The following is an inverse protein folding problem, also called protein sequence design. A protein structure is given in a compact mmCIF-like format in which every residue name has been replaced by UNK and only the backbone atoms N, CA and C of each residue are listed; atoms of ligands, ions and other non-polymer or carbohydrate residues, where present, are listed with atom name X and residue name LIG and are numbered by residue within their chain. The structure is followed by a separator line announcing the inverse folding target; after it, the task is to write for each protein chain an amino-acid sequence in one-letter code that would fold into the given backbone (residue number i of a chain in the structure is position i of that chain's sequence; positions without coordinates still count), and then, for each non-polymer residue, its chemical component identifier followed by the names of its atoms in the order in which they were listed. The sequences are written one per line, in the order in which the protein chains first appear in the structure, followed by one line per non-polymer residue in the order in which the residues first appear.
data_IF_455426051621
#
_entry.id   IF_455426051621
#
_cell.length_a   1.000
_cell.length_b   1.000
_cell.length_c   1.000
_cell.angle_alpha   90.00
_cell.angle_beta   90.00
_cell.angle_gamma   90.00
#
_symmetry.space_group_name_H-M   'P 1'
#
loop_
_entity.id
_entity.type
_entity.pdbx_description
1 polymer ?
#
# COMPACT_ATOMS: atom_id res chain seq x y z
N UNK A 1 7.24 18.62 -1.48
CA UNK A 1 7.80 17.27 -1.78
C UNK A 1 6.63 16.84 -2.11
N UNK A 2 6.98 15.85 -3.17
CA UNK A 2 5.04 15.01 -3.57
C UNK A 2 5.61 13.70 -3.05
N UNK A 3 4.67 13.19 -2.93
CA UNK A 3 4.03 11.38 -1.81
C UNK A 3 3.32 11.07 -2.87
N UNK A 4 3.10 10.15 -3.75
CA UNK A 4 1.47 9.35 -4.71
C UNK A 4 1.74 7.86 -3.51
N UNK A 5 1.00 8.10 -3.02
CA UNK A 5 0.46 6.87 -1.86
C UNK A 5 -0.68 5.60 -2.59
N UNK A 6 -0.13 4.92 -3.02
CA UNK A 6 -0.50 3.80 -3.35
C UNK A 6 -1.36 3.11 -2.62
N UNK A 7 -3.16 3.54 -2.39
CA UNK A 7 -3.90 2.68 -1.71
C UNK A 7 -4.82 1.61 -2.40
N UNK A 8 -5.52 0.71 -1.40
CA UNK A 8 -5.74 -0.47 -1.74
C UNK A 8 -7.31 -0.46 -1.15
N UNK A 9 -8.74 -1.12 -1.96
CA UNK A 9 -10.04 -1.01 -2.02
C UNK A 9 -10.29 -1.24 -0.35
N UNK A 10 -9.64 -1.87 0.49
CA UNK A 10 -9.59 -1.82 2.06
C UNK A 10 -8.99 -1.33 2.76
N UNK A 11 -7.62 -0.09 1.72
CA UNK A 11 -7.41 0.86 2.60
C UNK A 11 -7.60 0.89 4.31
N UNK A 12 -8.92 1.68 4.88
CA UNK A 12 -9.48 1.77 5.57
C UNK A 12 -10.48 0.21 6.39
N UNK A 13 -10.04 -0.43 5.98
CA UNK A 13 -10.98 -1.73 6.52
C UNK A 13 -10.53 -1.91 7.89
N UNK A 14 -11.30 -2.75 8.67
CA UNK A 14 -10.75 -3.61 10.05
C UNK A 14 -9.89 -4.05 9.08
N UNK A 15 -8.25 -4.41 9.79
CA UNK A 15 -7.12 -5.24 9.21
C UNK A 15 -7.81 -6.90 9.83
N UNK A 16 -7.63 -7.81 9.14
CA UNK A 16 -7.47 -8.93 9.03
C UNK A 16 -5.66 -9.31 10.01
N UNK A 17 -5.81 -10.58 10.34
CA UNK A 17 -5.02 -11.39 11.19
C UNK A 17 -3.59 -11.13 10.28
N UNK A 18 -3.74 -11.40 9.48
CA UNK A 18 -2.19 -11.80 8.38
C UNK A 18 -1.74 -9.65 8.50
N UNK A 19 -2.60 -9.03 8.40
CA UNK A 19 -1.97 -7.32 8.52
C UNK A 19 -1.41 -7.02 9.35
N UNK A 20 -2.27 -7.11 11.21
CA UNK A 20 -1.67 -7.61 12.47
C UNK A 20 -0.02 -8.05 11.67
N UNK A 21 0.11 -9.36 11.05
CA UNK A 21 1.81 -9.82 11.77
C UNK A 21 2.25 -9.08 10.50
N UNK A 22 1.91 -8.56 9.65
CA UNK A 22 2.91 -7.39 8.33
C UNK A 22 3.40 -6.36 9.71
N UNK A 23 3.01 -5.76 10.77
CA UNK A 23 3.52 -4.94 11.52
C UNK A 23 4.53 -4.96 12.59
N UNK A 24 5.09 -6.33 12.35
CA UNK A 24 6.21 -6.93 13.07
C UNK A 24 7.84 -5.96 12.05
N UNK A 25 7.05 -5.67 10.44
CA UNK A 25 8.24 -4.87 10.40
C UNK A 25 8.50 -3.48 11.01
N UNK A 26 7.72 -3.22 12.03
CA UNK A 26 7.74 -1.79 12.70
C UNK A 26 8.20 -2.12 14.28
N UNK A 27 8.21 -3.57 14.43
CA UNK A 27 9.54 -3.87 15.48
C UNK A 27 10.69 -3.21 16.13
N UNK A 28 11.60 -2.42 15.24
CA UNK A 28 12.83 -2.05 15.46
C UNK A 28 12.68 -0.61 15.88
N UNK A 29 11.55 -0.62 15.45
CA UNK A 29 10.98 1.68 16.05
C UNK A 29 10.22 1.46 17.03
N UNK A 30 9.75 0.62 18.20
CA UNK A 30 9.39 0.53 19.31
C UNK A 30 9.42 1.44 20.44
N UNK A 31 10.68 1.68 20.59
CA UNK A 31 11.59 2.22 21.54
C UNK A 31 11.46 3.50 20.84
N UNK A 32 11.66 3.97 19.82
CA UNK A 32 11.93 5.40 19.65
C UNK A 32 10.74 6.24 18.50
N UNK A 33 9.58 5.61 18.77
CA UNK A 33 8.49 6.47 18.34
C UNK A 33 7.46 5.80 19.11
N UNK A 34 6.66 7.06 19.65
CA UNK A 34 5.50 6.68 20.40
C UNK A 34 4.01 6.32 19.26
N UNK A 35 3.67 6.19 17.91
CA UNK A 35 2.69 5.97 17.18
C UNK A 35 3.24 4.45 16.97
N UNK A 36 4.17 3.91 16.85
CA UNK A 36 4.46 2.70 16.42
C UNK A 36 4.27 1.70 17.35
N UNK A 37 4.80 2.57 18.80
CA UNK A 37 4.43 1.51 20.15
C UNK A 37 3.11 1.44 20.15
N UNK A 38 2.35 2.48 20.23
CA UNK A 38 0.67 2.03 20.22
C UNK A 38 0.23 1.41 19.30
N UNK A 39 0.88 1.51 18.13
CA UNK A 39 0.21 0.31 17.10
C UNK A 39 0.92 -0.80 17.19
N UNK A 40 1.70 -0.99 17.57
CA UNK A 40 2.53 -2.13 17.76
C UNK A 40 1.65 -3.13 19.79
N UNK A 41 1.44 -2.04 20.80
CA UNK A 41 0.94 -2.45 21.93
C UNK A 41 -0.41 -3.13 21.52
N UNK A 42 -1.60 -2.36 20.31
CA UNK A 42 -2.69 -3.29 19.92
C UNK A 42 -2.94 -5.06 19.38
N UNK A 43 -1.86 -5.08 19.48
CA UNK A 43 -1.19 -6.31 18.93
C UNK A 43 -1.42 -7.69 20.03
N UNK A 44 -1.64 -7.18 21.05
CA UNK A 44 -1.76 -8.22 21.90
C UNK A 44 -1.26 -7.56 23.67
N UNK A 45 -1.88 -7.71 24.82
CA UNK A 45 -1.16 -7.57 25.73
C UNK A 45 0.65 -8.32 26.36
N UNK A 46 0.80 -9.41 25.32
CA UNK A 46 1.95 -9.50 25.93
C UNK A 46 3.01 -8.90 24.48
N UNK A 47 2.71 -8.24 23.80
CA UNK A 47 3.65 -7.72 22.88
C UNK A 47 4.79 -6.62 23.45
N UNK A 48 4.34 -5.82 24.65
CA UNK A 48 5.89 -4.54 24.91
C UNK A 48 6.07 -5.51 25.70
N UNK A 49 6.61 -6.97 26.18
CA UNK A 49 7.13 -7.79 27.16
C UNK A 49 8.01 -8.46 25.51
N UNK A 50 7.56 -8.89 24.85
CA UNK A 50 8.57 -9.50 23.64
C UNK A 50 9.49 -8.93 23.55
N UNK A 51 8.43 -7.48 23.01
CA UNK A 51 9.38 -6.02 22.02
C UNK A 51 10.87 -5.54 22.81
N UNK A 52 10.79 -5.72 24.41
CA UNK A 52 12.09 -6.05 25.24
C UNK A 52 13.28 -6.50 24.81
N UNK A 53 12.92 -8.03 24.30
CA UNK A 53 13.91 -8.97 23.72
C UNK A 53 14.75 -8.40 22.18
N UNK A 54 15.75 -7.99 22.20
CA UNK A 54 16.27 -7.96 20.80
C UNK A 54 16.37 -9.02 19.94
N UNK A 55 16.19 -10.18 20.50
CA UNK A 55 16.25 -11.37 19.27
C UNK A 55 14.66 -10.86 18.83
N UNK A 56 13.81 -11.00 19.63
CA UNK A 56 12.14 -10.84 19.00
C UNK A 56 12.06 -9.38 18.16
N UNK A 57 12.45 -8.48 18.48
CA UNK A 57 12.82 -7.39 17.57
C UNK A 57 13.31 -7.63 16.75
N UNK A 58 14.41 -8.66 15.99
CA UNK A 58 14.88 -8.44 14.58
C UNK A 58 14.75 -10.15 14.19
N UNK A 59 13.61 -10.70 15.25
CA UNK A 59 14.16 -12.22 14.47
C UNK A 59 13.32 -12.58 13.18
N UNK A 60 12.42 -11.77 12.49
CA UNK A 60 12.08 -11.83 11.17
C UNK A 60 12.70 -11.34 10.12
N UNK A 61 13.92 -10.75 10.45
CA UNK A 61 14.58 -10.05 9.45
C UNK A 61 16.07 -10.78 9.55
N UNK A 62 16.50 -10.98 10.94
CA UNK A 62 17.61 -12.08 10.69
C UNK A 62 17.99 -12.74 10.18
N UNK A 63 16.87 -14.05 9.64
CA UNK A 63 17.52 -15.27 8.84
C UNK A 63 17.30 -14.79 6.80
N UNK A 64 16.52 -14.22 6.84
CA UNK A 64 16.63 -13.50 5.25
C UNK A 64 18.12 -12.61 5.01
N UNK A 65 18.59 -11.65 6.19
CA UNK A 65 20.01 -10.88 5.81
C UNK A 65 20.82 -12.08 6.22
N UNK A 66 21.16 -12.94 7.14
CA UNK A 66 22.10 -14.13 6.78
C UNK A 66 21.85 -14.75 5.66
N UNK A 67 21.29 -15.16 5.09
CA UNK A 67 20.60 -15.61 3.41
C UNK A 67 21.25 -15.18 2.69
N UNK A 68 20.83 -13.71 2.59
CA UNK A 68 21.68 -12.99 1.75
C UNK A 68 22.84 -12.39 1.46
N UNK A 69 23.49 -12.32 3.03
CA UNK A 69 25.42 -12.36 2.67
C UNK A 69 25.77 -13.35 2.70
N UNK A 70 24.74 -14.80 2.75
CA UNK A 70 25.54 -16.11 2.44
C UNK A 70 25.55 -16.42 0.65
N UNK A 71 24.36 -16.18 0.53
CA UNK A 71 24.07 -16.19 -1.06
C UNK A 71 24.45 -15.12 -2.34
N UNK A 72 25.26 -14.27 -1.85
CA UNK A 72 26.20 -13.22 -2.67
C UNK A 72 24.84 -12.51 -3.35
N UNK A 73 23.65 -12.55 -3.11
CA UNK A 73 22.76 -12.04 -4.16
C UNK A 73 22.29 -10.80 -3.75
N UNK A 74 23.18 -9.55 -4.31
CA UNK A 74 22.58 -8.58 -4.01
C UNK A 74 22.01 -7.47 -5.51
N UNK A 75 21.11 -8.45 -6.29
CA UNK A 75 20.20 -7.87 -7.15
C UNK A 75 19.55 -7.32 -6.85
N UNK A 76 19.58 -5.48 -6.42
CA UNK A 76 19.14 -4.80 -6.14
C UNK A 76 19.15 -3.66 -7.48
N UNK A 77 17.96 -3.98 -8.29
CA UNK A 77 17.82 -2.92 -9.56
C UNK A 77 17.92 -1.36 -8.81
N UNK A 78 18.69 -0.66 -9.38
CA UNK A 78 18.30 0.98 -8.86
C UNK A 78 17.30 1.37 -9.05
N UNK A 79 16.81 1.82 -7.60
CA UNK A 79 15.73 2.58 -7.24
C UNK A 79 14.53 1.39 -6.59
N UNK A 80 15.49 0.14 -6.01
CA UNK A 80 14.51 -0.46 -5.41
C UNK A 80 13.09 -1.45 -6.03
N UNK A 81 13.18 -1.17 -7.95
CA UNK A 81 12.68 -1.78 -8.59
C UNK A 81 12.88 -3.56 -8.80
N UNK A 82 11.89 -4.23 -7.77
CA UNK A 82 12.30 -5.77 -8.29
C UNK A 82 11.11 -6.10 -9.64
N UNK A 83 11.43 -6.54 -10.61
CA UNK A 83 10.61 -6.89 -11.49
C UNK A 83 9.80 -8.39 -11.53
N UNK A 84 8.33 -8.81 -10.91
CA UNK A 84 7.50 -9.70 -11.25
C UNK A 84 7.80 -10.11 -12.31
N UNK A 85 7.91 -11.68 -12.21
CA UNK A 85 8.05 -12.21 -13.48
C UNK A 85 6.90 -12.53 -13.77
N UNK A 86 6.53 -13.34 -15.41
CA UNK A 86 5.41 -14.15 -14.88
C UNK A 86 5.78 -15.67 -15.39
N UNK A 87 5.83 -16.29 -14.07
CA UNK A 87 5.88 -17.50 -14.48
C UNK A 87 4.67 -18.58 -14.91
N UNK A 88 4.08 -18.43 -16.18
CA UNK A 88 3.62 -18.77 -17.08
C UNK A 88 1.57 -19.20 -16.41
N UNK A 89 1.53 -18.64 -15.41
CA UNK A 89 -0.15 -18.35 -14.79
C UNK A 89 -0.81 -17.45 -15.73
N UNK A 90 -1.63 -17.79 -16.19
CA UNK A 90 -2.23 -16.91 -17.22
C UNK A 90 -3.67 -17.01 -16.31
N UNK A 91 -4.18 -15.83 -15.53
CA UNK A 91 -5.55 -16.00 -15.13
C UNK A 91 -6.54 -15.78 -15.74
N UNK A 92 -7.89 -16.76 -16.24
CA UNK A 92 -8.18 -16.33 -17.51
C UNK A 92 -9.42 -15.71 -17.58
N UNK A 93 -9.57 -15.11 -16.19
CA UNK A 93 -11.37 -14.49 -15.91
C UNK A 93 -11.67 -13.09 -15.18
N UNK A 94 -11.84 -12.23 -15.65
CA UNK A 94 -11.75 -11.27 -14.80
C UNK A 94 -12.97 -11.40 -13.60
N UNK A 95 -12.09 -11.26 -12.43
CA UNK A 95 -12.64 -12.00 -10.86
C UNK A 95 -13.75 -10.47 -10.25
N UNK A 96 -14.81 -11.09 -9.92
CA UNK A 96 -15.83 -9.80 -9.69
C UNK A 96 -15.50 -10.25 -8.07
N UNK A 97 -15.72 -9.07 -6.92
CA UNK A 97 -15.71 -9.45 -5.21
C UNK A 97 -16.47 -8.20 -4.97
N UNK A 98 -17.38 -8.76 -3.95
CA UNK A 98 -17.92 -7.74 -3.41
C UNK A 98 -17.00 -7.75 -1.78
N UNK A 99 -16.87 -6.20 -1.86
CA UNK A 99 -16.18 -5.51 -0.92
C UNK A 99 -17.48 -5.29 0.39
N UNK A 100 -17.17 -5.61 1.55
CA UNK A 100 -17.92 -5.88 2.66
C UNK A 100 -17.71 -4.31 3.51
N UNK A 101 -18.62 -3.62 3.19
CA UNK A 101 -18.80 -2.23 4.50
C UNK A 101 -17.96 -2.41 5.60
N UNK A 102 -16.83 -2.17 5.79
CA UNK A 102 -16.39 -2.17 7.17
C UNK A 102 -14.67 -1.32 7.55
N UNK A 103 -15.94 0.04 7.67
CA UNK A 103 -14.71 1.00 8.40
C UNK A 103 -14.45 0.64 9.31
N UNK A 104 -12.63 1.04 9.65
CA UNK A 104 -12.33 1.03 10.61
C UNK A 104 -11.76 2.57 11.01
N UNK A 105 -12.86 2.96 12.54
CA UNK A 105 -12.95 4.57 12.47
C UNK A 105 -10.90 4.62 13.23
N UNK A 106 -10.32 4.05 13.52
CA UNK A 106 -8.95 4.11 14.55
C UNK A 106 -7.77 4.21 12.98
N UNK A 107 -8.26 3.54 12.09
CA UNK A 107 -7.11 3.49 10.66
C UNK A 107 -7.56 5.03 10.08
N UNK A 108 -8.89 5.50 10.13
CA UNK A 108 -9.54 6.98 9.51
C UNK A 108 -8.78 7.84 10.59
N UNK A 109 -9.21 7.78 11.79
CA UNK A 109 -8.27 8.64 12.43
C UNK A 109 -6.79 8.96 12.44
N UNK A 110 -5.79 7.65 12.14
CA UNK A 110 -4.36 7.93 11.91
C UNK A 110 -4.06 8.23 10.73
N UNK A 111 -5.09 7.96 9.35
CA UNK A 111 -5.11 8.69 7.90
C UNK A 111 -5.24 10.06 8.17
N UNK A 112 -5.92 10.39 8.89
CA UNK A 112 -6.35 11.97 8.96
C UNK A 112 -4.90 12.41 10.10
N UNK A 113 -4.58 11.84 10.68
CA UNK A 113 -3.28 12.67 11.28
C UNK A 113 -2.22 12.41 10.74
N UNK A 114 -2.20 11.37 9.86
CA UNK A 114 -0.94 11.37 8.69
C UNK A 114 -0.80 12.75 7.67
N UNK A 115 -1.95 12.89 7.16
CA UNK A 115 -2.55 13.60 6.09
C UNK A 115 -2.15 15.07 6.85
N UNK A 116 -2.41 15.37 7.80
CA UNK A 116 -2.19 16.99 8.54
C UNK A 116 -1.24 17.06 8.69
N UNK A 117 0.12 16.28 9.07
CA UNK A 117 1.17 16.18 9.51
C UNK A 117 1.93 16.38 7.88
N UNK A 118 1.76 15.78 7.39
CA UNK A 118 1.88 16.07 5.63
C UNK A 118 1.95 17.15 5.13
N UNK A 119 0.79 17.61 5.45
CA UNK A 119 0.48 18.76 4.78
C UNK A 119 1.11 19.92 5.25
N UNK A 120 1.09 19.73 6.55
CA UNK A 120 2.36 21.07 7.43
C UNK A 120 3.67 20.85 7.27
N UNK A 121 4.05 20.10 6.73
CA UNK A 121 5.29 20.00 6.26
C UNK A 121 5.25 20.53 5.12
N UNK A 122 4.42 20.99 4.51
CA UNK A 122 4.78 21.44 2.68
C UNK A 122 4.85 19.97 1.69
N UNK A 123 4.36 18.88 2.58
CA UNK A 123 4.37 17.88 1.44
C UNK A 123 2.93 17.77 0.60
N UNK A 124 2.79 18.21 -0.06
CA UNK A 124 1.53 17.09 -1.29
C UNK A 124 1.30 15.72 -1.19
N UNK A 125 0.16 15.58 -1.08
CA UNK A 125 0.13 14.08 -0.97
C UNK A 125 -1.05 13.88 -2.61
N UNK A 126 -0.60 12.46 -3.14
CA UNK A 126 -1.76 11.91 -3.92
C UNK A 126 -1.93 10.32 -3.85
N UNK A 127 -3.36 10.43 -3.39
CA UNK A 127 -3.54 8.73 -3.27
C UNK A 127 -4.31 8.41 -5.16
N UNK A 128 -3.31 6.95 -4.75
CA UNK A 128 -3.55 6.12 -6.08
C UNK A 128 -3.64 4.88 -6.36
N UNK A 129 -4.99 4.43 -6.87
CA UNK A 129 -5.94 3.55 -6.91
C UNK A 129 -5.00 2.19 -7.84
N UNK A 130 -3.69 1.78 -7.74
CA UNK A 130 -3.40 1.47 -9.14
C UNK A 130 -4.06 -0.10 -9.64
N UNK A 131 -4.25 -0.71 -11.26
CA UNK A 131 -4.87 -1.24 -11.83
C UNK A 131 -5.24 -2.84 -10.93
N UNK A 132 -5.79 -3.33 -10.90
CA UNK A 132 -5.55 -4.82 -10.19
C UNK A 132 -6.78 -5.83 -11.03
N UNK A 133 -6.61 -6.84 -11.73
CA UNK A 133 -7.39 -7.87 -12.39
C UNK A 133 -8.89 -7.94 -11.78
N UNK A 134 -8.98 -7.45 -10.70
CA UNK A 134 -9.77 -7.44 -9.91
C UNK A 134 -10.68 -6.22 -10.20
N UNK A 135 -12.53 -6.45 -10.48
CA UNK A 135 -13.42 -5.70 -10.16
C UNK A 135 -14.19 -5.77 -9.12
N UNK A 136 -14.06 -4.76 -8.74
CA UNK A 136 -14.83 -4.63 -7.34
C UNK A 136 -15.74 -3.25 -7.19
N UNK A 137 -17.09 -3.47 -5.85
CA UNK A 137 -17.96 -2.35 -5.85
C UNK A 137 -17.11 -1.33 -4.88
N UNK A 138 -15.75 -1.22 -4.41
CA UNK A 138 -15.22 -0.49 -3.70
C UNK A 138 -15.65 0.78 -3.54
N UNK A 139 -15.97 1.46 -4.66
CA UNK A 139 -16.37 3.00 -4.28
C UNK A 139 -17.97 3.29 -3.76
N UNK A 140 -18.67 2.38 -3.84
CA UNK A 140 -19.81 2.23 -2.93
C UNK A 140 -19.57 1.92 -1.17
N UNK A 141 -18.29 1.77 -1.02
CA UNK A 141 -18.04 1.47 0.73
C UNK A 141 -18.14 2.20 1.14
N UNK A 142 -18.25 2.24 2.89
CA UNK A 142 -17.94 3.42 3.24
C UNK A 142 -16.60 3.69 3.93
N UNK A 143 -15.76 2.69 3.45
CA UNK A 143 -14.34 3.29 3.67
C UNK A 143 -13.86 3.93 2.71
N UNK A 144 -14.36 3.74 1.35
CA UNK A 144 -14.25 5.05 0.22
C UNK A 144 -14.68 5.92 0.53
N UNK A 145 -15.98 6.53 0.60
CA UNK A 145 -16.51 7.57 0.69
C UNK A 145 -15.57 8.22 2.26
N UNK A 146 -15.68 7.46 3.09
CA UNK A 146 -14.50 8.25 3.95
C UNK A 146 -13.10 8.70 4.08
N UNK A 147 -12.78 7.87 2.73
CA UNK A 147 -11.13 7.97 2.59
C UNK A 147 -11.03 9.40 1.57
N UNK A 148 -12.34 9.28 0.40
CA UNK A 148 -12.38 10.85 0.05
C UNK A 148 -12.88 11.79 0.51
N UNK A 149 -13.55 11.64 1.62
CA UNK A 149 -13.90 12.57 2.65
C UNK A 149 -12.38 13.81 3.38
N UNK A 150 -11.88 12.50 3.78
CA UNK A 150 -10.36 12.84 4.49
C UNK A 150 -9.52 13.46 3.61
N UNK A 151 -9.47 13.20 2.11
CA UNK A 151 -8.36 13.24 1.17
C UNK A 151 -8.80 14.68 0.77
N UNK A 152 -10.35 15.09 0.49
CA UNK A 152 -10.76 16.33 -0.06
C UNK A 152 -10.31 17.39 1.20
N UNK A 153 -10.37 16.98 2.53
CA UNK A 153 -9.96 18.25 3.69
C UNK A 153 -8.62 18.57 3.36
N UNK A 154 -7.53 17.13 2.89
CA UNK A 154 -6.42 18.02 2.75
C UNK A 154 -5.68 18.51 1.78
N UNK A 155 -6.62 18.28 0.44
CA UNK A 155 -6.20 18.65 -0.82
C UNK A 155 -5.54 17.58 -1.56
N UNK A 156 -5.07 15.85 -1.08
CA UNK A 156 -4.85 14.95 -1.39
C UNK A 156 -6.15 14.47 -2.34
N UNK A 157 -5.41 14.94 -3.55
CA UNK A 157 -6.30 14.26 -4.86
C UNK A 157 -6.41 12.57 -4.69
N UNK A 158 -7.43 12.24 -5.53
CA UNK A 158 -7.61 10.90 -5.86
C UNK A 158 -7.10 10.30 -7.62
N UNK A 159 -6.61 9.44 -7.83
CA UNK A 159 -6.52 9.07 -8.87
C UNK A 159 -6.85 7.21 -9.12
N UNK A 160 -8.58 7.29 -9.33
CA UNK A 160 -8.71 6.18 -9.02
C UNK A 160 -9.02 5.47 -10.31
N UNK A 161 -9.12 6.11 -11.38
CA UNK A 161 -9.46 5.68 -12.88
C UNK A 161 -8.30 4.64 -13.51
N UNK A 162 -7.51 4.56 -12.89
CA UNK A 162 -6.77 3.10 -13.28
C UNK A 162 -7.20 1.68 -12.28
N UNK A 163 -8.02 2.08 -11.57
CA UNK A 163 -8.43 0.52 -10.74
C UNK A 163 -9.10 -0.23 -11.64
N UNK A 164 -10.27 0.10 -12.60
CA UNK A 164 -11.21 -0.33 -13.24
C UNK A 164 -10.56 -0.36 -14.65
N UNK A 165 -9.35 0.37 -14.92
CA UNK A 165 -9.12 0.79 -16.66
C UNK A 165 -9.42 -0.52 -17.58
N UNK A 166 -10.02 -0.33 -18.66
CA UNK A 166 -9.96 -1.34 -19.45
C UNK A 166 -8.91 -1.92 -20.34
N UNK A 167 -7.62 -1.49 -20.33
CA UNK A 167 -6.39 -1.51 -20.91
C UNK A 167 -6.04 -2.62 -19.81
N UNK A 168 -5.71 -2.72 -18.58
CA UNK A 168 -5.67 -3.40 -17.76
C UNK A 168 -6.44 -4.62 -17.38
N UNK A 169 -8.03 -4.93 -17.29
CA UNK A 169 -8.59 -5.55 -16.65
C UNK A 169 -9.16 -6.41 -17.41
N UNK A 170 -9.00 -6.08 -18.97
CA UNK A 170 -9.06 -6.85 -19.80
C UNK A 170 -7.88 -7.94 -20.63
N UNK A 171 -6.97 -7.40 -20.00
CA UNK A 171 -5.52 -8.44 -20.43
C UNK A 171 -4.52 -8.65 -18.95
N UNK A 172 -4.91 -10.21 -18.85
CA UNK A 172 -4.68 -10.62 -17.75
C UNK A 172 -2.60 -11.02 -17.75
N UNK A 173 -2.19 -10.75 -18.79
CA UNK A 173 -1.05 -10.95 -19.43
C UNK A 173 0.02 -9.71 -18.71
N UNK A 174 -0.82 -8.44 -18.70
CA UNK A 174 -0.02 -7.32 -17.59
C UNK A 174 0.03 -7.92 -16.26
N UNK A 175 -0.83 -9.12 -15.65
CA UNK A 175 -0.59 -9.21 -14.24
C UNK A 175 0.31 -10.48 -13.78
N UNK A 176 1.18 -10.39 -12.73
CA UNK A 176 2.09 -11.70 -12.09
C UNK A 176 0.61 -12.58 -10.94
N UNK A 177 -0.39 -11.85 -10.52
CA UNK A 177 -1.36 -12.41 -9.80
C UNK A 177 -2.64 -11.32 -10.15
N UNK A 178 -3.92 -11.46 -9.44
CA UNK A 178 -4.93 -10.84 -9.01
C UNK A 178 -4.79 -9.07 -9.09
N UNK A 179 -3.65 -8.85 -7.94
CA UNK A 179 -3.36 -7.58 -7.55
C UNK A 179 -2.43 -6.92 -7.74
N UNK A 180 -1.44 -7.87 -8.49
CA UNK A 180 0.29 -7.51 -8.95
C UNK A 180 0.29 -7.30 -10.25
N UNK A 181 0.60 -6.09 -10.82
CA UNK A 181 0.82 -5.95 -12.32
C UNK A 181 2.86 -6.95 -12.58
N UNK A 182 2.41 -7.22 -13.58
CA UNK A 182 4.06 -7.86 -14.11
C UNK A 182 5.03 -7.04 -14.41
N UNK A 183 6.31 -7.44 -14.93
CA UNK A 183 7.02 -6.27 -15.53
C UNK A 183 6.28 -5.30 -16.90
N UNK A 184 5.68 -5.92 -17.41
CA UNK A 184 4.98 -5.73 -19.04
C UNK A 184 4.11 -4.56 -18.36
N UNK A 185 2.77 -5.08 -17.52
CA UNK A 185 2.38 -4.11 -17.03
C UNK A 185 2.32 -2.94 -15.81
N UNK A 186 3.32 -3.18 -15.22
CA UNK A 186 4.13 -2.07 -14.29
C UNK A 186 4.58 -0.90 -14.92
N UNK A 187 4.95 -1.35 -16.69
CA UNK A 187 5.70 -0.11 -17.30
C UNK A 187 4.64 0.79 -17.71
N UNK A 188 3.97 0.18 -18.44
CA UNK A 188 2.47 0.69 -19.33
C UNK A 188 1.87 1.20 -18.27
N UNK A 189 1.44 1.14 -17.00
CA UNK A 189 1.12 1.70 -15.87
C UNK A 189 2.10 2.80 -15.78
N UNK A 190 3.18 2.68 -15.21
CA UNK A 190 3.81 3.93 -14.93
C UNK A 190 4.10 5.22 -16.09
N UNK A 191 4.23 4.39 -17.04
CA UNK A 191 4.07 5.78 -18.65
C UNK A 191 2.20 6.28 -18.13
N UNK A 192 1.73 5.62 -18.00
CA UNK A 192 0.22 6.43 -17.96
C UNK A 192 0.03 7.24 -16.70
N UNK A 193 0.50 6.63 -15.67
CA UNK A 193 0.52 7.16 -14.36
C UNK A 193 1.55 8.74 -14.26
N UNK A 194 2.55 8.84 -14.87
CA UNK A 194 3.60 9.93 -15.19
C UNK A 194 2.92 11.03 -15.84
N UNK A 195 1.72 11.08 -17.07
CA UNK A 195 1.21 11.95 -17.67
C UNK A 195 0.52 12.35 -16.55
N UNK A 196 -0.77 11.58 -15.92
CA UNK A 196 -1.48 11.94 -14.98
C UNK A 196 -1.01 12.71 -13.75
N UNK A 197 0.10 12.50 -13.76
CA UNK A 197 0.82 13.05 -12.68
C UNK A 197 1.58 14.71 -12.98
N UNK A 198 2.16 14.51 -13.91
CA UNK A 198 2.47 15.71 -14.86
C UNK A 198 1.34 16.64 -15.13
N UNK A 199 0.32 16.66 -15.09
CA UNK A 199 -1.34 17.26 -14.70
C UNK A 199 -1.63 17.95 -14.16
N UNK A 200 -1.73 17.02 -12.79
CA UNK A 200 -2.03 17.20 -11.56
C UNK A 200 -1.26 18.37 -10.93
N UNK A 201 0.72 18.36 -11.23
CA UNK A 201 1.31 19.43 -10.60
C UNK A 201 1.55 20.45 -11.89
N UNK A 202 1.09 20.41 -12.73
CA UNK A 202 0.92 22.00 -13.59
C UNK A 202 -0.56 22.71 -13.57
N UNK A 203 -1.59 22.54 -13.43
CA UNK A 203 -2.52 22.75 -13.07
C UNK A 203 -2.49 23.53 -11.80
N UNK A 204 -1.72 23.65 -10.95
CA UNK A 204 -1.62 24.24 -9.90
C UNK A 204 -0.42 25.03 -9.36
N UNK A 205 0.13 25.41 -10.69
CA UNK A 205 1.14 26.45 -10.78
C UNK A 205 0.43 27.86 -10.87
#
# INVERSE_FOLDING_TARGET
KLIVWSVSHSFLSKPSENDIDRLSNLNPFYHSNDYVKRVLDSKGPYEKYKLNSQLYTYNSRLLPYISKIISNDYNFEKGGFVPLINNGNVYPEKQYSNIEDNLDKELAELFTITLEKLKASGTKVVLLFPPRLQISNFKSTSQFNELKRIAEKFDAPIIDKFYNHKDFINDSTMFKDIGHLNKTGANKFSSLLARELKNIIIDKQ
#
